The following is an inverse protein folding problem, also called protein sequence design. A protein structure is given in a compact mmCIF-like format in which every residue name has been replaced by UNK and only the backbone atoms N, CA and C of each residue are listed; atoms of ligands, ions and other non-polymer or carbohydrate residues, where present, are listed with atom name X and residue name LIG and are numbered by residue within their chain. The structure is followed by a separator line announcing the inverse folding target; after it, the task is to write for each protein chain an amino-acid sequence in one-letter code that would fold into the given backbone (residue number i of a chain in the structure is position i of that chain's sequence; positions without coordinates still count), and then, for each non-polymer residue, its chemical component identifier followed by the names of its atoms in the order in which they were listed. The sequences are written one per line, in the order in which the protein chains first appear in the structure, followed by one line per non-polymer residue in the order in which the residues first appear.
data_IF_553385623257
#
_entry.id   IF_553385623257
#
_cell.length_a   1.000
_cell.length_b   1.000
_cell.length_c   1.000
_cell.angle_alpha   90.00
_cell.angle_beta   90.00
_cell.angle_gamma   90.00
#
_symmetry.space_group_name_H-M   'P 1'
#
loop_
_entity.id
_entity.type
_entity.pdbx_description
1 polymer ?
#
# COMPACT_ATOMS: atom_id res chain seq x y z
N UNK A 1 -8.56 -49.68 -48.97
CA UNK A 1 -7.30 -48.75 -48.57
C UNK A 1 -7.84 -47.25 -47.82
N UNK A 2 -6.88 -46.99 -47.53
CA UNK A 2 -7.39 -45.43 -46.93
C UNK A 2 -7.70 -45.45 -45.21
N UNK A 3 -6.61 -45.86 -43.99
CA UNK A 3 -6.81 -44.45 -43.24
C UNK A 3 -6.02 -45.25 -41.82
N UNK A 4 -4.73 -45.11 -41.73
CA UNK A 4 -4.32 -45.08 -40.19
C UNK A 4 -3.80 -44.18 -39.45
N UNK A 5 -4.21 -43.64 -38.20
CA UNK A 5 -3.84 -42.59 -37.27
C UNK A 5 -4.41 -42.42 -35.93
N UNK A 6 -4.35 -43.43 -34.90
CA UNK A 6 -3.10 -43.06 -34.47
C UNK A 6 -3.99 -41.79 -33.12
N UNK A 7 -4.52 -42.43 -32.15
CA UNK A 7 -4.87 -41.54 -31.12
C UNK A 7 -3.76 -40.73 -30.44
N UNK A 8 -3.59 -39.24 -30.48
CA UNK A 8 -2.75 -38.76 -29.49
C UNK A 8 -3.60 -38.36 -28.40
N UNK A 9 -2.83 -39.04 -27.07
CA UNK A 9 -3.38 -38.29 -25.96
C UNK A 9 -2.86 -36.69 -25.51
N UNK A 10 -3.49 -35.97 -25.59
CA UNK A 10 -3.33 -34.61 -25.06
C UNK A 10 -3.34 -34.52 -23.77
N UNK A 11 -2.48 -34.26 -23.02
CA UNK A 11 -1.95 -33.95 -21.93
C UNK A 11 -2.67 -32.87 -21.50
N UNK A 12 -3.55 -33.15 -20.85
CA UNK A 12 -4.28 -31.88 -20.16
C UNK A 12 -3.45 -31.30 -19.08
N UNK A 13 -3.06 -29.99 -19.96
CA UNK A 13 -1.97 -29.13 -18.74
C UNK A 13 -3.31 -28.61 -17.72
N UNK A 14 -2.94 -29.20 -16.47
CA UNK A 14 -3.26 -28.59 -15.54
C UNK A 14 -3.60 -27.11 -15.07
N UNK A 15 -4.39 -27.24 -13.92
CA UNK A 15 -4.62 -26.30 -13.14
C UNK A 15 -3.42 -26.00 -12.47
N UNK A 16 -2.96 -25.04 -12.93
CA UNK A 16 -1.93 -24.51 -12.18
C UNK A 16 -2.01 -23.64 -11.07
N UNK A 17 -1.69 -24.15 -9.96
CA UNK A 17 -1.85 -23.70 -8.62
C UNK A 17 -0.54 -22.95 -8.88
N UNK A 18 -0.47 -21.24 -8.61
CA UNK A 18 0.74 -20.57 -8.71
C UNK A 18 1.82 -20.86 -7.71
N UNK A 19 3.05 -21.07 -7.99
CA UNK A 19 3.82 -21.62 -7.02
C UNK A 19 4.09 -21.27 -5.50
N UNK A 20 3.92 -22.05 -4.66
CA UNK A 20 4.20 -21.56 -2.91
C UNK A 20 5.25 -20.83 -2.52
N UNK A 21 5.74 -19.87 -3.69
CA UNK A 21 7.23 -18.88 -2.76
C UNK A 21 7.25 -17.55 -4.07
N UNK A 22 6.02 -16.85 -4.05
CA UNK A 22 5.90 -16.29 -4.54
C UNK A 22 6.78 -14.70 -3.57
N UNK A 23 7.90 -14.26 -3.67
CA UNK A 23 7.77 -13.14 -2.58
C UNK A 23 6.91 -12.15 -2.69
N UNK A 24 6.33 -11.57 -1.47
CA UNK A 24 5.37 -10.20 -1.29
C UNK A 24 5.97 -9.23 -0.30
N UNK A 25 5.55 -8.10 -0.86
CA UNK A 25 5.80 -6.71 -0.42
C UNK A 25 4.54 -6.27 0.84
N UNK A 26 5.10 -6.55 1.99
CA UNK A 26 4.31 -6.10 3.14
C UNK A 26 4.29 -4.54 3.30
N UNK A 27 2.68 -4.36 3.24
CA UNK A 27 2.78 -2.82 3.99
C UNK A 27 1.97 -2.70 5.47
N UNK A 28 2.72 -2.78 6.49
CA UNK A 28 1.62 -2.56 7.49
C UNK A 28 0.61 -0.67 7.27
N UNK A 29 -0.79 -1.50 7.95
CA UNK A 29 -1.79 0.10 7.66
C UNK A 29 -2.53 -0.06 8.57
N UNK A 30 -3.16 1.42 9.11
CA UNK A 30 -3.82 1.47 10.14
C UNK A 30 -5.49 2.03 9.51
N UNK A 31 -6.26 1.78 9.99
CA UNK A 31 -7.58 1.90 10.10
C UNK A 31 -7.80 3.67 10.57
N UNK A 32 -8.29 4.53 9.89
CA UNK A 32 -8.23 6.16 9.98
C UNK A 32 -9.68 5.99 10.54
N UNK A 33 -9.85 7.60 10.59
CA UNK A 33 -11.76 7.73 11.10
C UNK A 33 -12.21 7.93 10.00
N UNK A 34 -11.83 7.70 8.87
CA UNK A 34 -12.42 7.63 7.73
C UNK A 34 -12.68 6.45 7.33
N UNK A 35 -12.48 5.63 8.04
CA UNK A 35 -12.72 3.98 7.30
C UNK A 35 -11.96 3.69 6.35
N UNK A 36 -10.91 4.35 6.12
CA UNK A 36 -9.34 4.29 4.88
C UNK A 36 -8.37 3.54 5.60
N UNK A 37 -7.74 2.38 4.96
CA UNK A 37 -6.40 1.80 5.42
C UNK A 37 -5.55 2.83 4.70
N UNK A 38 -4.42 3.31 6.28
CA UNK A 38 -3.43 4.01 5.86
C UNK A 38 -2.05 3.49 6.38
N UNK A 39 -1.14 3.34 5.12
CA UNK A 39 0.00 2.50 5.15
C UNK A 39 0.76 3.92 6.05
N UNK A 40 1.44 2.83 6.90
CA UNK A 40 3.05 3.36 7.92
C UNK A 40 4.00 3.48 6.54
N UNK A 41 4.91 4.49 6.99
CA UNK A 41 5.94 4.39 6.07
C UNK A 41 6.87 3.37 6.05
N UNK A 42 7.90 2.74 5.27
CA UNK A 42 8.62 1.31 4.85
C UNK A 42 9.48 1.64 6.11
N UNK A 43 10.32 2.55 7.00
CA UNK A 43 10.72 2.07 8.11
C UNK A 43 9.92 1.63 8.88
N UNK A 44 8.91 2.20 9.04
CA UNK A 44 7.59 1.32 10.24
C UNK A 44 7.50 0.18 9.75
N UNK A 45 7.34 -0.26 8.98
CA UNK A 45 6.53 -1.14 8.06
C UNK A 45 8.04 -2.26 8.62
N UNK A 46 9.29 -2.39 8.62
CA UNK A 46 10.53 -3.41 8.90
C UNK A 46 10.56 -3.06 10.26
N UNK A 47 10.24 -2.15 10.89
CA UNK A 47 10.24 -2.13 12.30
C UNK A 47 9.38 -3.25 12.81
N UNK A 48 8.20 -3.29 12.73
CA UNK A 48 7.09 -3.99 12.46
C UNK A 48 7.59 -5.52 12.11
N UNK A 49 7.78 -5.63 11.29
CA UNK A 49 8.03 -7.10 10.77
C UNK A 49 9.30 -7.61 11.33
N UNK A 50 10.02 -6.63 11.91
CA UNK A 50 11.49 -7.77 12.57
C UNK A 50 10.96 -7.92 14.07
N UNK A 51 9.92 -6.59 14.69
CA UNK A 51 9.65 -7.86 15.86
C UNK A 51 8.70 -8.76 15.93
N UNK A 52 7.33 -8.52 14.54
CA UNK A 52 6.93 -9.79 14.95
C UNK A 52 7.69 -11.29 14.37
N UNK A 53 8.81 -11.15 13.39
CA UNK A 53 9.34 -12.51 13.66
C UNK A 53 10.27 -12.72 14.84
N UNK A 54 10.46 -11.55 15.62
CA UNK A 54 11.01 -12.34 16.74
C UNK A 54 9.95 -12.40 17.59
N UNK A 55 8.95 -12.13 18.09
CA UNK A 55 7.64 -12.49 19.18
C UNK A 55 6.39 -11.86 18.12
N UNK A 56 5.61 -12.85 17.75
CA UNK A 56 4.28 -12.89 17.18
C UNK A 56 2.94 -12.30 17.92
N UNK A 57 3.80 -11.99 19.69
CA UNK A 57 2.43 -11.72 20.32
C UNK A 57 3.26 -10.53 21.13
N UNK A 58 3.91 -9.98 20.20
CA UNK A 58 4.71 -8.70 21.03
C UNK A 58 4.14 -7.38 21.20
N UNK A 59 4.75 -6.58 21.24
CA UNK A 59 4.37 -4.97 21.08
C UNK A 59 5.29 -4.32 20.37
N UNK A 60 4.84 -3.47 19.39
CA UNK A 60 6.10 -2.34 18.63
C UNK A 60 5.96 -1.25 19.39
N UNK A 61 6.72 -0.15 19.68
CA UNK A 61 6.89 0.95 19.71
C UNK A 61 7.46 1.83 18.90
N UNK A 62 6.29 2.64 17.98
CA UNK A 62 6.49 3.13 16.58
C UNK A 62 7.58 4.45 16.78
N UNK A 63 7.38 5.09 18.01
CA UNK A 63 8.28 6.51 18.30
C UNK A 63 9.60 5.35 17.90
N UNK A 64 9.83 4.50 18.19
CA UNK A 64 11.61 3.91 18.19
C UNK A 64 11.67 4.53 16.47
N UNK A 65 11.09 4.41 15.66
CA UNK A 65 11.58 4.80 14.25
C UNK A 65 11.17 5.77 14.04
N UNK A 66 10.15 6.58 14.02
CA UNK A 66 9.36 7.90 13.79
C UNK A 66 9.32 8.70 15.13
N UNK A 67 9.01 9.82 15.10
CA UNK A 67 9.50 10.39 16.06
C UNK A 67 7.94 11.22 16.05
N UNK A 68 7.16 11.32 14.96
CA UNK A 68 6.17 11.28 15.05
C UNK A 68 5.08 10.66 15.26
N UNK A 69 4.95 9.25 15.47
CA UNK A 69 4.72 8.15 15.94
C UNK A 69 4.86 8.16 17.39
N UNK A 70 5.94 8.64 18.41
CA UNK A 70 5.89 8.32 19.63
C UNK A 70 4.85 8.19 20.49
N UNK A 71 3.83 8.64 20.42
CA UNK A 71 2.51 8.34 21.26
C UNK A 71 1.94 6.76 21.42
N UNK A 72 2.30 6.18 20.12
CA UNK A 72 1.64 4.77 19.41
C UNK A 72 2.43 3.65 19.42
N UNK A 73 1.97 2.26 20.21
CA UNK A 73 2.41 1.47 20.10
C UNK A 73 1.14 0.21 19.33
N UNK A 74 1.78 -0.47 18.63
CA UNK A 74 0.79 -1.55 18.16
C UNK A 74 1.11 -2.74 19.12
N UNK A 75 0.21 -3.61 19.21
CA UNK A 75 0.16 -4.58 19.85
C UNK A 75 -0.73 -5.92 18.67
N UNK A 76 0.61 -6.63 18.83
CA UNK A 76 0.76 -7.66 17.55
C UNK A 76 -0.54 -8.93 17.74
N UNK A 77 -0.66 -9.03 18.99
CA UNK A 77 -1.65 -9.99 19.21
C UNK A 77 -3.24 -9.96 18.94
N UNK A 78 -3.59 -8.68 19.76
CA UNK A 78 -4.87 -7.81 19.41
C UNK A 78 -5.26 -7.30 17.89
N UNK A 79 -4.11 -7.22 17.23
CA UNK A 79 -3.85 -6.59 16.07
C UNK A 79 -4.53 -4.97 15.66
N UNK A 80 -4.33 -4.64 17.08
CA UNK A 80 -4.63 -2.45 17.43
C UNK A 80 -3.23 -2.10 17.36
N UNK A 81 -3.28 -0.64 16.98
CA UNK A 81 -2.78 0.50 17.31
C UNK A 81 -3.49 1.24 18.28
N UNK A 82 -3.15 1.31 19.46
CA UNK A 82 -3.10 1.98 20.77
C UNK A 82 -2.62 3.23 20.96
N UNK A 83 -3.31 4.58 20.84
CA UNK A 83 -2.37 5.58 20.84
C UNK A 83 -2.65 5.76 22.72
N UNK A 84 -1.32 6.44 23.68
CA UNK A 84 -0.95 6.42 25.22
C UNK A 84 -1.50 7.16 25.58
N UNK A 85 -2.19 8.88 25.28
CA UNK A 85 -2.15 9.37 25.71
C UNK A 85 -3.64 9.72 25.88
N UNK A 86 -4.27 9.31 24.61
CA UNK A 86 -5.96 9.46 24.70
C UNK A 86 -6.60 8.37 24.69
N UNK A 87 -5.84 7.30 24.74
CA UNK A 87 -6.55 6.05 24.85
C UNK A 87 -7.45 5.27 23.52
N UNK A 88 -6.94 6.14 22.36
CA UNK A 88 -7.55 5.63 21.39
C UNK A 88 -7.19 3.93 20.81
N UNK A 89 -8.17 3.56 20.48
CA UNK A 89 -7.59 2.30 19.70
C UNK A 89 -7.74 2.23 18.00
N UNK A 90 -6.91 1.88 17.25
CA UNK A 90 -7.38 1.90 15.71
C UNK A 90 -7.15 0.57 15.28
N UNK A 91 -7.77 -0.70 14.65
CA UNK A 91 -7.41 -1.30 14.12
C UNK A 91 -6.00 -1.64 13.11
N UNK A 92 -5.34 -2.62 13.25
CA UNK A 92 -4.01 -2.30 11.64
C UNK A 92 -3.98 -3.81 11.23
N UNK A 93 -3.62 -3.69 9.48
CA UNK A 93 -3.49 -4.57 9.69
C UNK A 93 -2.23 -4.89 8.56
N UNK A 94 -1.77 -6.27 8.19
CA UNK A 94 -0.73 -6.88 7.57
C UNK A 94 -0.92 -7.04 6.13
N UNK A 95 -0.68 -6.12 5.04
CA UNK A 95 -1.32 -6.64 3.68
C UNK A 95 -0.10 -6.94 2.86
N UNK A 96 -0.73 -7.65 2.01
CA UNK A 96 0.61 -7.99 0.74
C UNK A 96 0.40 -7.72 -0.66
N UNK A 97 1.36 -7.04 -1.16
CA UNK A 97 1.26 -6.67 -2.79
C UNK A 97 2.54 -7.55 -3.93
N UNK A 98 2.32 -6.87 -4.67
CA UNK A 98 3.60 -7.24 -5.88
C UNK A 98 4.47 -6.78 -5.73
N UNK A 99 5.30 -7.10 -5.79
CA UNK A 99 6.84 -7.24 -5.42
C UNK A 99 7.22 -5.86 -6.90
N UNK A 100 6.80 -5.75 -7.95
CA UNK A 100 6.83 -5.01 -9.14
C UNK A 100 6.11 -3.67 -8.92
N UNK A 101 5.26 -3.90 -7.88
CA UNK A 101 4.39 -2.35 -7.70
C UNK A 101 5.21 -1.43 -7.07
N UNK A 102 4.45 -0.20 -6.60
CA UNK A 102 5.17 0.98 -6.31
C UNK A 102 5.49 0.67 -4.72
N UNK A 103 5.04 -0.03 -3.58
CA UNK A 103 5.97 -0.43 -2.41
C UNK A 103 7.18 -1.21 -2.39
N UNK A 104 6.82 -2.06 -3.60
CA UNK A 104 8.14 -2.97 -4.29
C UNK A 104 9.09 -2.57 -4.57
N UNK A 105 8.93 -1.22 -5.16
CA UNK A 105 10.23 -0.29 -5.96
C UNK A 105 10.33 0.91 -5.30
N UNK A 106 9.89 1.20 -4.22
CA UNK A 106 9.87 2.13 -2.66
C UNK A 106 8.94 3.55 -3.68
N UNK A 107 8.18 3.77 -4.41
CA UNK A 107 7.48 4.70 -4.84
C UNK A 107 6.67 4.98 -3.93
N UNK A 108 6.71 6.24 -3.32
CA UNK A 108 5.34 7.13 -2.51
C UNK A 108 4.74 8.37 -3.45
N UNK A 109 3.46 7.56 -3.60
CA UNK A 109 2.31 9.05 -3.96
C UNK A 109 2.00 9.72 -2.95
N UNK A 110 2.10 11.28 -2.69
CA UNK A 110 1.76 12.29 -1.81
C UNK A 110 1.34 13.42 -2.24
N UNK A 111 0.14 14.25 -1.17
CA UNK A 111 -0.70 15.18 -1.88
C UNK A 111 -0.66 16.04 -0.58
N UNK A 112 -0.22 17.61 -0.37
CA UNK A 112 -0.03 18.46 0.09
C UNK A 112 -1.35 18.92 0.94
N UNK A 113 -1.48 19.00 2.06
CA UNK A 113 -2.24 18.90 2.59
C UNK A 113 -2.52 20.88 3.09
N UNK A 114 -3.47 20.90 3.71
CA UNK A 114 -3.54 22.68 4.21
C UNK A 114 -2.49 23.76 4.70
N UNK A 115 -2.39 22.25 5.92
CA UNK A 115 -1.10 22.88 6.78
C UNK A 115 0.42 22.78 5.85
N UNK A 116 0.37 22.61 5.10
CA UNK A 116 1.83 21.79 3.67
C UNK A 116 2.53 21.23 4.38
N UNK A 117 2.24 20.15 4.82
CA UNK A 117 2.44 18.90 4.98
C UNK A 117 2.04 18.21 3.94
N UNK A 118 3.25 16.69 3.42
CA UNK A 118 2.91 16.16 2.34
C UNK A 118 2.40 14.80 3.19
N UNK A 119 1.39 14.23 2.29
CA UNK A 119 0.15 13.24 3.04
C UNK A 119 0.03 12.27 2.10
N UNK A 120 0.74 10.93 2.27
CA UNK A 120 0.91 9.83 1.38
C UNK A 120 -0.94 9.24 0.90
N UNK A 121 -0.69 8.86 -0.35
CA UNK A 121 -2.10 8.18 -0.83
C UNK A 121 -2.35 6.69 -0.04
N UNK A 122 -3.49 6.55 0.10
CA UNK A 122 -3.76 4.85 0.72
C UNK A 122 -2.82 4.16 -0.25
N UNK A 123 -2.01 2.59 -0.13
CA UNK A 123 -1.77 2.28 -0.65
C UNK A 123 -2.23 1.91 -2.40
N UNK A 124 -3.08 0.93 -2.21
CA UNK A 124 -4.05 0.78 -3.66
C UNK A 124 -3.91 1.90 -4.40
N UNK A 125 -4.16 3.18 -3.78
CA UNK A 125 -4.20 4.15 -4.26
C UNK A 125 -2.71 4.81 -5.20
N UNK A 126 -1.97 4.46 -4.16
CA UNK A 126 -0.47 4.67 -4.92
C UNK A 126 -0.03 3.72 -5.71
N UNK A 127 -0.60 2.53 -5.83
CA UNK A 127 -0.03 1.65 -7.03
C UNK A 127 -1.24 2.00 -7.87
N UNK A 128 -2.26 2.54 -7.98
CA UNK A 128 -2.93 3.31 -8.97
C UNK A 128 -2.56 4.09 -9.80
N UNK A 129 -2.13 5.07 -9.13
CA UNK A 129 -1.47 6.35 -10.01
C UNK A 129 -0.35 5.97 -10.19
N UNK A 130 0.66 5.40 -9.98
CA UNK A 130 1.62 5.00 -10.17
C UNK A 130 1.76 3.92 -11.60
N UNK A 131 0.46 3.58 -11.51
CA UNK A 131 0.39 2.48 -13.08
C UNK A 131 -0.26 3.32 -14.02
N UNK A 132 -1.05 4.38 -13.80
CA UNK A 132 -1.48 5.43 -14.73
C UNK A 132 0.06 5.91 -15.25
N UNK A 133 0.41 6.43 -13.88
CA UNK A 133 2.06 7.59 -14.32
C UNK A 133 2.93 6.44 -15.90
N UNK A 134 3.06 5.28 -14.95
CA UNK A 134 4.10 4.60 -16.02
C UNK A 134 3.19 4.43 -17.94
N UNK A 135 2.12 4.40 -17.67
CA UNK A 135 1.87 4.48 -18.42
C UNK A 135 1.28 5.22 -19.69
N UNK A 136 1.99 6.86 -18.90
CA UNK A 136 1.91 8.18 -19.54
C UNK A 136 0.26 8.45 -19.82
N UNK A 137 -0.71 8.16 -18.84
CA UNK A 137 -1.99 9.00 -19.19
C UNK A 137 -1.64 10.24 -18.52
N UNK A 138 -2.38 11.25 -18.99
CA UNK A 138 -2.64 12.56 -18.86
C UNK A 138 -2.93 13.37 -17.52
N UNK A 139 -3.93 11.98 -17.34
CA UNK A 139 -4.56 12.37 -16.08
C UNK A 139 -5.32 11.20 -15.29
N UNK A 140 -6.30 11.00 -14.38
CA UNK A 140 -6.60 10.22 -13.60
C UNK A 140 -7.62 10.21 -12.57
N UNK A 141 -8.73 9.64 -12.74
CA UNK A 141 -9.99 9.89 -12.35
C UNK A 141 -10.09 9.10 -10.67
N UNK A 142 -10.13 9.06 -9.41
CA UNK A 142 -10.29 8.42 -8.60
C UNK A 142 -11.73 7.84 -7.85
N UNK A 143 -12.71 8.66 -8.67
CA UNK A 143 -14.23 8.13 -7.98
C UNK A 143 -14.80 7.02 -8.22
N UNK A 144 -14.04 6.44 -9.04
CA UNK A 144 -14.20 4.50 -8.70
C UNK A 144 -13.82 3.66 -7.73
N UNK A 145 -13.09 4.11 -7.05
CA UNK A 145 -12.60 4.11 -6.19
C UNK A 145 -12.59 4.88 -4.55
N UNK A 146 -13.91 6.07 -4.87
CA UNK A 146 -14.67 6.53 -3.61
C UNK A 146 -13.71 7.55 -3.43
N UNK A 147 -13.32 8.03 -4.04
CA UNK A 147 -11.98 9.52 -3.96
C UNK A 147 -12.64 10.29 -4.77
N UNK A 148 -13.52 11.39 -4.78
CA UNK A 148 -13.80 12.74 -5.34
C UNK A 148 -12.79 13.59 -5.80
N UNK A 149 -11.33 12.67 -5.99
CA UNK A 149 -10.24 13.48 -6.84
C UNK A 149 -9.87 13.30 -8.18
N UNK A 150 -9.45 14.30 -9.02
CA UNK A 150 -8.88 14.41 -10.28
C UNK A 150 -7.73 14.40 -10.21
N UNK A 151 -6.28 13.41 -10.76
CA UNK A 151 -4.61 13.58 -10.85
C UNK A 151 -4.96 14.02 -12.23
N UNK A 152 -3.83 15.14 -11.89
CA UNK A 152 -3.22 15.97 -12.98
C UNK A 152 -1.75 15.25 -12.84
N UNK A 153 -1.66 14.05 -14.50
CA UNK A 153 0.22 14.71 -14.36
C UNK A 153 0.98 15.40 -14.88
N UNK A 154 0.76 16.41 -15.85
CA UNK A 154 1.39 17.22 -16.32
C UNK A 154 2.08 18.01 -15.50
N UNK A 155 1.17 18.63 -14.68
CA UNK A 155 1.03 19.79 -13.33
C UNK A 155 1.29 19.16 -12.09
N UNK A 156 1.15 18.17 -11.75
CA UNK A 156 1.45 17.31 -10.78
C UNK A 156 1.06 17.71 -9.68
N UNK A 157 -0.53 17.78 -10.02
CA UNK A 157 -1.89 18.04 -8.97
C UNK A 157 -2.87 17.51 -8.72
N UNK A 158 -3.67 17.67 -7.79
CA UNK A 158 -4.81 16.32 -7.22
C UNK A 158 -5.53 17.87 -7.20
N UNK A 159 -6.96 17.61 -8.16
CA UNK A 159 -8.24 18.40 -7.96
C UNK A 159 -9.37 17.74 -6.94
N UNK A 160 -10.13 18.80 -5.97
CA UNK A 160 -11.19 17.89 -5.53
C UNK A 160 -12.51 18.52 -6.83
N UNK A 161 -13.11 17.42 -7.53
CA UNK A 161 -14.16 17.06 -8.00
C UNK A 161 -15.32 18.35 -7.92
N UNK A 162 -15.90 18.37 -6.66
CA UNK A 162 -16.70 19.05 -5.55
C UNK A 162 -16.29 20.24 -5.25
N UNK A 163 -15.55 20.33 -5.23
CA UNK A 163 -14.73 22.25 -4.78
C UNK A 163 -14.26 22.99 -5.64
N UNK A 164 -13.56 22.01 -6.61
CA UNK A 164 -12.41 22.43 -7.49
C UNK A 164 -11.45 22.89 -6.41
N UNK A 165 -11.15 22.48 -5.48
CA UNK A 165 -9.85 23.15 -4.89
C UNK A 165 -8.64 22.43 -5.40
N UNK A 166 -7.40 22.75 -5.87
CA UNK A 166 -5.76 22.29 -6.36
C UNK A 166 -5.62 21.89 -5.17
N UNK A 167 -4.39 21.14 -5.09
CA UNK A 167 -3.46 20.58 -4.04
C UNK A 167 -2.01 19.83 -4.51
N UNK A 168 -1.03 20.27 -4.26
CA UNK A 168 0.13 20.38 -4.86
C UNK A 168 0.23 18.34 -4.64
N UNK A 169 1.11 17.42 -5.98
CA UNK A 169 1.24 15.83 -5.93
C UNK A 169 2.61 15.83 -6.09
N UNK A 170 3.03 15.14 -4.87
CA UNK A 170 4.86 14.65 -5.04
C UNK A 170 4.58 12.95 -5.50
N UNK A 171 5.90 12.52 -6.26
CA UNK A 171 6.15 10.95 -6.82
C UNK A 171 7.74 11.15 -5.74
N UNK A 172 7.73 10.26 -4.93
CA UNK A 172 9.04 10.25 -3.89
C UNK A 172 9.65 9.13 -4.17
N UNK A 173 10.96 9.09 -3.68
CA UNK A 173 11.59 7.82 -4.34
C UNK A 173 11.94 7.38 -2.73
N UNK A 174 11.86 6.69 -1.84
CA UNK A 174 11.90 6.18 -0.15
C UNK A 174 12.46 4.73 -0.03
N UNK A 175 12.39 4.07 0.59
CA UNK A 175 12.56 2.69 1.02
C UNK A 175 11.98 2.05 0.10
N UNK A 176 12.35 0.90 0.03
CA UNK A 176 11.39 -0.45 -0.60
C UNK A 176 10.68 -0.98 0.54
N UNK A 177 9.56 -1.13 0.56
CA UNK A 177 8.39 -2.25 1.44
C UNK A 177 9.35 -3.83 2.17
N UNK A 178 8.56 -4.06 3.30
CA UNK A 178 9.94 -5.28 3.75
C UNK A 178 9.30 -6.46 2.62
N UNK A 179 9.82 -7.46 2.48
CA UNK A 179 9.88 -8.52 1.39
C UNK A 179 9.74 -9.92 2.22
N UNK A 180 8.76 -10.40 2.05
CA UNK A 180 8.43 -12.37 2.47
C UNK A 180 8.03 -12.72 1.70
#
# INVERSE_FOLDING_TARGET
MSRPGHGGLMPVNGLGFPPQNVARVVVWEWLNEHSRWRPYTATVCHHIENVLKEDARGSVVLGQVDAQLVPYIIDLQSMHQFRQDTGTMRPVRRNFYDPSSAPGKGIVWEWENDGGAWTAYDMDICITIQNAYEKQHPWLDLSSLGFCYLIYFNSMSQMNRQTRRRRRLLRRLDLAYPLT
#
